data_IF_314482774956
#
_entry.id   IF_314482774956
#
_cell.length_a   1.000
_cell.length_b   1.000
_cell.length_c   1.000
_cell.angle_alpha   90.00
_cell.angle_beta   90.00
_cell.angle_gamma   90.00
#
_symmetry.space_group_name_H-M   'P 1'
#
loop_
_entity.id
_entity.type
_entity.pdbx_description
1 polymer ?
#
# COMPACT_ATOMS: atom_id res chain seq x y z
N UNK A 1 8.94 22.17 5.96
CA UNK A 1 8.16 20.68 6.05
C UNK A 1 9.06 19.91 6.66
N UNK A 2 9.71 19.32 7.36
CA UNK A 2 10.53 18.18 7.80
C UNK A 2 9.90 17.02 7.71
N UNK A 3 10.64 16.54 6.40
CA UNK A 3 10.86 15.10 6.37
C UNK A 3 10.91 13.98 7.38
N UNK A 4 10.33 13.59 8.12
CA UNK A 4 11.02 12.37 9.04
C UNK A 4 11.24 11.43 8.51
N UNK A 5 12.70 10.89 8.15
CA UNK A 5 12.81 9.54 7.26
C UNK A 5 12.10 8.36 7.86
N UNK A 6 11.93 8.38 9.36
CA UNK A 6 11.36 6.96 9.48
C UNK A 6 10.02 7.11 10.20
N UNK A 7 9.43 8.15 9.52
CA UNK A 7 7.84 8.15 9.79
C UNK A 7 7.29 7.09 9.81
N UNK A 8 7.34 6.60 8.35
CA UNK A 8 6.83 4.96 7.89
C UNK A 8 7.08 3.97 9.13
N UNK A 9 8.00 3.88 9.28
CA UNK A 9 9.20 2.78 10.19
C UNK A 9 8.42 2.74 11.44
N UNK A 10 8.11 3.93 11.92
CA UNK A 10 7.51 4.15 13.36
C UNK A 10 6.12 4.03 13.37
N UNK A 11 5.49 4.04 12.19
CA UNK A 11 3.72 3.79 12.21
C UNK A 11 3.26 2.45 11.73
N UNK A 12 4.46 1.95 11.05
CA UNK A 12 3.82 0.44 11.12
C UNK A 12 3.12 -0.09 11.86
N UNK A 13 2.08 -0.88 12.07
CA UNK A 13 1.21 -1.89 12.89
C UNK A 13 2.48 -3.36 13.14
N UNK A 14 2.77 -3.28 14.34
CA UNK A 14 3.79 -4.36 14.68
C UNK A 14 3.19 -5.64 15.34
N UNK A 15 1.52 -5.70 15.42
CA UNK A 15 1.23 -6.62 16.18
C UNK A 15 -0.26 -6.83 15.78
N UNK A 16 -0.64 -7.84 15.86
CA UNK A 16 -1.99 -8.10 15.29
C UNK A 16 -3.08 -7.61 16.58
N UNK A 17 -4.23 -7.63 16.10
CA UNK A 17 -5.18 -6.86 17.42
C UNK A 17 -6.39 -7.69 16.92
N UNK A 18 -7.48 -7.94 18.19
CA UNK A 18 -8.89 -8.34 17.50
C UNK A 18 -9.47 -7.39 16.84
N UNK A 19 -10.32 -7.34 15.84
CA UNK A 19 -10.80 -6.53 15.14
C UNK A 19 -12.95 -6.33 15.11
N UNK A 20 -13.44 -5.63 15.70
CA UNK A 20 -14.79 -5.82 15.87
C UNK A 20 -15.20 -5.60 13.99
N UNK A 21 -15.10 -4.44 13.95
CA UNK A 21 -14.98 -3.78 12.47
C UNK A 21 -14.12 -4.13 11.21
N UNK A 22 -13.78 -4.23 10.43
CA UNK A 22 -12.98 -4.34 9.27
C UNK A 22 -14.03 -3.58 7.82
N UNK A 23 -13.89 -2.60 7.69
CA UNK A 23 -14.02 -1.93 5.95
C UNK A 23 -13.49 -1.20 5.48
N UNK A 24 -12.93 -2.22 4.45
CA UNK A 24 -12.02 -1.23 3.27
C UNK A 24 -12.47 -1.79 1.91
N UNK A 25 -12.41 -0.24 0.97
CA UNK A 25 -13.62 -0.45 -0.06
C UNK A 25 -12.77 -0.92 -1.08
N UNK A 26 -13.39 -1.91 -1.68
CA UNK A 26 -13.26 -2.41 -2.39
C UNK A 26 -12.84 -0.46 -4.11
N UNK A 27 -11.43 -0.92 -4.45
CA UNK A 27 -10.73 0.18 -5.15
C UNK A 27 -9.85 -0.69 -6.37
N UNK A 28 -10.25 0.30 -7.55
CA UNK A 28 -9.00 0.10 -8.70
C UNK A 28 -8.19 1.58 -9.26
N UNK A 29 -7.42 1.34 -9.42
CA UNK A 29 -6.70 2.67 -9.50
C UNK A 29 -5.25 2.00 -11.02
N UNK A 30 -5.91 2.66 -12.00
CA UNK A 30 -4.86 2.93 -13.08
C UNK A 30 -3.94 4.39 -13.02
N UNK A 31 -2.83 4.12 -12.91
CA UNK A 31 -1.80 5.06 -12.63
C UNK A 31 -0.94 5.37 -13.97
N UNK A 32 -0.92 6.92 -14.76
CA UNK A 32 0.20 6.75 -15.50
C UNK A 32 0.41 8.31 -15.64
N UNK A 33 1.97 8.06 -15.50
CA UNK A 33 2.33 9.77 -15.87
C UNK A 33 4.04 9.59 -16.42
N UNK A 34 4.53 10.56 -16.81
CA UNK A 34 5.41 11.09 -17.17
C UNK A 34 6.75 11.87 -16.50
N UNK A 35 7.39 10.77 -16.10
CA UNK A 35 8.19 10.64 -14.91
C UNK A 35 9.66 11.38 -15.07
N UNK A 36 10.01 11.73 -16.07
CA UNK A 36 10.90 12.62 -16.40
C UNK A 36 10.54 14.05 -15.85
N UNK A 37 9.31 14.76 -16.08
CA UNK A 37 8.72 15.93 -15.83
C UNK A 37 9.41 15.91 -14.16
N UNK A 38 8.64 15.31 -13.06
CA UNK A 38 8.52 15.53 -11.75
C UNK A 38 10.17 14.67 -11.38
N UNK A 39 10.99 14.15 -11.72
CA UNK A 39 12.25 13.89 -11.46
C UNK A 39 13.27 15.36 -12.04
N UNK A 40 12.84 15.86 -13.13
CA UNK A 40 13.62 17.38 -13.00
C UNK A 40 12.93 18.23 -12.17
N UNK A 41 11.71 18.56 -11.54
CA UNK A 41 11.48 18.92 -10.22
C UNK A 41 11.98 19.35 -9.02
N UNK A 42 12.48 17.78 -9.03
CA UNK A 42 13.17 17.22 -7.44
C UNK A 42 14.86 17.63 -7.85
N UNK A 43 15.33 18.13 -9.26
CA UNK A 43 16.40 18.69 -9.13
C UNK A 43 17.29 17.48 -10.07
N UNK A 44 16.97 16.20 -10.40
CA UNK A 44 17.37 15.45 -11.49
C UNK A 44 17.30 15.17 -12.95
N UNK A 45 17.94 16.47 -13.27
CA UNK A 45 18.37 16.85 -14.37
C UNK A 45 19.76 16.03 -15.54
N UNK A 46 20.88 15.51 -14.85
CA UNK A 46 21.88 15.65 -15.62
C UNK A 46 21.52 14.76 -16.49
N UNK A 47 20.43 13.32 -16.52
CA UNK A 47 19.95 12.02 -17.34
C UNK A 47 20.03 12.44 -18.02
N UNK A 48 18.96 13.96 -18.73
CA UNK A 48 18.09 14.61 -19.50
C UNK A 48 18.80 15.72 -20.66
N UNK A 49 19.77 15.84 -20.12
CA UNK A 49 21.38 16.33 -20.88
C UNK A 49 22.32 15.76 -21.46
N UNK A 50 22.18 16.09 -22.51
CA UNK A 50 23.32 15.64 -24.08
C UNK A 50 24.70 14.86 -23.38
N UNK A 51 25.26 15.13 -22.25
CA UNK A 51 26.71 15.14 -21.69
C UNK A 51 26.21 13.91 -20.46
N UNK A 52 25.07 13.61 -20.30
CA UNK A 52 24.59 13.18 -18.92
C UNK A 52 24.61 11.39 -19.14
N UNK A 53 25.17 10.97 -19.92
CA UNK A 53 24.92 9.04 -19.90
C UNK A 53 26.15 8.54 -20.97
N UNK A 54 27.90 9.39 -20.62
CA UNK A 54 28.57 8.94 -21.63
C UNK A 54 29.12 7.84 -20.99
N UNK A 55 29.19 7.13 -20.05
CA UNK A 55 29.31 5.64 -19.92
C UNK A 55 28.69 4.57 -20.04
N UNK A 56 27.64 5.13 -20.81
CA UNK A 56 26.14 4.11 -21.80
C UNK A 56 26.51 3.53 -22.62
N UNK A 57 27.53 4.37 -23.90
CA UNK A 57 28.01 4.61 -24.84
C UNK A 57 28.88 5.01 -25.70
N UNK A 58 29.39 4.48 -26.13
CA UNK A 58 30.84 5.26 -26.57
C UNK A 58 30.63 6.53 -27.03
N UNK A 59 31.94 7.60 -26.50
CA UNK A 59 31.78 8.80 -26.18
C UNK A 59 30.76 9.41 -28.00
N UNK A 60 30.89 8.80 -28.94
CA UNK A 60 30.96 9.65 -30.17
C UNK A 60 29.48 10.17 -30.46
N UNK A 61 28.21 10.17 -30.31
CA UNK A 61 27.67 10.78 -30.11
C UNK A 61 26.95 11.20 -28.66
N UNK A 62 25.99 12.68 -28.40
CA UNK A 62 25.33 13.40 -27.49
C UNK A 62 24.35 11.93 -27.12
N UNK A 63 24.16 11.48 -25.66
CA UNK A 63 22.87 10.42 -25.33
C UNK A 63 22.26 11.49 -24.07
N UNK A 64 20.95 11.40 -24.37
CA UNK A 64 20.05 11.62 -22.84
C UNK A 64 18.93 11.15 -23.54
N UNK A 65 18.33 11.15 -21.82
CA UNK A 65 17.06 10.50 -21.64
C UNK A 65 15.89 11.57 -22.07
N UNK A 66 15.04 11.14 -23.10
CA UNK A 66 13.75 11.72 -23.97
C UNK A 66 13.13 11.98 -23.03
N UNK A 67 12.08 10.92 -22.86
CA UNK A 67 11.09 10.91 -21.51
C UNK A 67 11.58 9.39 -20.54
N UNK A 68 10.73 8.78 -19.47
CA UNK A 68 10.78 8.15 -18.58
C UNK A 68 8.78 8.42 -18.11
N UNK A 69 8.28 6.78 -19.09
CA UNK A 69 6.82 6.92 -18.90
C UNK A 69 6.90 5.37 -17.59
N UNK A 70 5.87 5.91 -16.58
CA UNK A 70 5.82 5.01 -15.97
C UNK A 70 4.18 4.95 -15.55
N UNK A 71 3.68 3.51 -15.59
CA UNK A 71 2.11 2.94 -16.08
C UNK A 71 2.23 1.73 -14.61
N UNK A 72 0.95 2.12 -13.99
CA UNK A 72 0.89 1.15 -12.60
C UNK A 72 -0.42 0.94 -12.45
N UNK A 73 -0.85 0.21 -12.31
CA UNK A 73 -1.93 -0.58 -11.55
C UNK A 73 -2.10 -1.22 -10.16
N UNK A 74 -3.39 -1.20 -9.50
CA UNK A 74 -3.86 -1.89 -8.53
C UNK A 74 -5.02 -1.83 -8.57
N UNK A 75 -5.38 -3.20 -7.97
CA UNK A 75 -6.97 -3.65 -7.76
C UNK A 75 -7.09 -4.37 -6.20
N UNK A 76 -7.85 -3.87 -5.99
CA UNK A 76 -7.99 -4.49 -3.62
C UNK A 76 -9.63 -4.67 -3.67
N UNK A 77 -9.80 -6.06 -3.94
CA UNK A 77 -10.77 -6.86 -3.41
C UNK A 77 -10.71 -7.79 -2.86
N UNK A 78 -11.89 -8.83 -2.63
CA UNK A 78 -11.69 -9.67 -1.70
C UNK A 78 -10.91 -11.13 -1.88
N UNK A 79 -10.43 -11.35 -3.00
CA UNK A 79 -10.39 -12.93 -4.21
C UNK A 79 -8.76 -12.45 -3.72
N UNK A 80 -8.33 -11.51 -3.55
CA UNK A 80 -6.66 -10.95 -3.61
C UNK A 80 -6.17 -11.39 -2.45
N UNK A 81 -7.08 -11.85 -1.26
CA UNK A 81 -7.24 -11.97 0.07
C UNK A 81 -7.49 -13.33 0.47
N UNK A 82 -7.92 -14.00 -0.17
CA UNK A 82 -8.68 -15.27 -0.01
C UNK A 82 -7.64 -16.41 0.87
N UNK A 83 -6.74 -16.12 1.19
CA UNK A 83 -5.74 -17.10 2.01
C UNK A 83 -5.61 -16.81 3.48
N UNK A 84 -6.21 -15.67 3.75
CA UNK A 84 -5.67 -15.82 5.62
C UNK A 84 -7.11 -15.76 6.74
N UNK A 85 -8.36 -16.32 6.23
CA UNK A 85 -9.42 -16.59 6.22
C UNK A 85 -9.21 -17.90 7.62
N UNK A 86 -8.73 -19.18 6.73
CA UNK A 86 -8.43 -20.32 7.41
C UNK A 86 -8.14 -20.70 8.73
N UNK A 87 -7.13 -19.80 9.28
CA UNK A 87 -6.00 -20.25 9.95
C UNK A 87 -6.74 -19.78 11.66
N UNK A 88 -7.90 -18.86 11.57
CA UNK A 88 -8.60 -18.57 12.71
C UNK A 88 -9.32 -19.58 13.85
N UNK A 89 -9.29 -20.92 13.13
CA UNK A 89 -10.83 -21.84 13.60
C UNK A 89 -10.07 -23.11 14.07
N UNK A 90 -9.00 -22.81 15.41
CA UNK A 90 -7.70 -23.54 15.51
C UNK A 90 -7.65 -23.07 17.41
N UNK A 91 -8.54 -22.84 18.35
CA UNK A 91 -8.25 -23.64 19.12
C UNK A 91 -9.16 -22.27 20.96
N UNK A 92 -9.97 -23.37 21.17
CA UNK A 92 -10.21 -22.85 22.58
C UNK A 92 -10.64 -24.36 23.18
N UNK A 93 -9.38 -24.35 24.40
CA UNK A 93 -9.36 -24.92 25.72
C UNK A 93 -9.11 -24.54 26.59
N UNK A 94 -9.30 -24.02 27.80
CA UNK A 94 -8.32 -24.07 28.78
C UNK A 94 -8.86 -22.73 29.90
N UNK A 95 -8.95 -22.36 30.76
CA UNK A 95 -9.12 -21.87 32.05
C UNK A 95 -9.36 -20.03 32.32
N UNK A 96 -9.99 -20.08 33.47
CA UNK A 96 -10.35 -18.21 33.10
C UNK A 96 -9.25 -17.86 34.20
N UNK A 97 -7.80 -17.16 33.72
CA UNK A 97 -7.34 -15.88 34.50
C UNK A 97 -7.98 -15.22 34.04
N UNK A 98 -8.16 -14.16 35.16
CA UNK A 98 -8.50 -12.93 34.91
C UNK A 98 -7.64 -12.00 33.98
N UNK A 99 -7.28 -12.18 32.27
CA UNK A 99 -6.76 -11.34 31.57
C UNK A 99 -8.03 -10.06 31.69
N UNK A 100 -7.66 -9.15 31.51
CA UNK A 100 -7.87 -7.95 30.80
C UNK A 100 -7.91 -8.12 29.50
N UNK A 101 -9.07 -8.24 28.93
CA UNK A 101 -9.31 -8.69 27.68
C UNK A 101 -9.30 -7.49 26.72
N UNK A 102 -8.12 -6.87 26.46
CA UNK A 102 -8.04 -5.31 25.50
C UNK A 102 -9.29 -5.44 24.59
N UNK A 103 -10.12 -4.45 24.40
CA UNK A 103 -11.63 -4.34 23.74
C UNK A 103 -10.87 -4.09 22.46
N UNK A 104 -11.85 -5.05 21.54
CA UNK A 104 -11.48 -5.50 20.05
C UNK A 104 -12.22 -3.54 19.32
N UNK A 105 -11.28 -3.18 18.44
CA UNK A 105 -11.00 -1.86 17.90
C UNK A 105 -11.69 -2.29 16.47
N UNK A 106 -12.43 -0.71 16.16
CA UNK A 106 -13.22 -0.66 14.75
C UNK A 106 -12.07 -0.08 13.89
N UNK A 107 -11.97 -0.48 12.43
CA UNK A 107 -11.19 -0.15 11.43
C UNK A 107 -12.14 0.45 10.15
N UNK A 108 -12.27 1.16 10.13
CA UNK A 108 -13.62 1.65 8.96
C UNK A 108 -12.76 3.01 7.86
N UNK A 109 -12.64 2.46 6.88
CA UNK A 109 -11.56 3.20 6.09
C UNK A 109 -12.89 3.82 5.24
N UNK A 110 -13.59 4.91 5.78
CA UNK A 110 -15.06 5.62 4.73
C UNK A 110 -14.59 7.14 4.55
N UNK A 111 -13.51 7.01 4.56
CA UNK A 111 -13.35 8.59 4.29
C UNK A 111 -11.47 8.77 3.44
N UNK A 112 -11.17 9.70 3.09
CA UNK A 112 -10.02 9.38 2.00
C UNK A 112 -8.83 8.65 2.80
N UNK A 113 -8.04 7.70 2.26
CA UNK A 113 -6.95 7.39 3.22
C UNK A 113 -5.40 7.09 2.01
N UNK A 114 -4.40 6.45 2.99
CA UNK A 114 -3.34 6.67 2.51
C UNK A 114 -2.88 5.00 2.29
N UNK A 115 -2.49 4.81 1.42
CA UNK A 115 -2.13 2.97 1.29
C UNK A 115 -0.88 2.41 0.88
N UNK A 116 -0.25 1.16 1.44
CA UNK A 116 1.42 0.91 0.40
C UNK A 116 1.50 -0.51 0.46
N UNK A 117 2.10 -0.53 -0.30
CA UNK A 117 2.62 -1.76 -0.51
C UNK A 117 3.57 -2.26 -0.68
N UNK A 118 4.36 -3.25 0.71
CA UNK A 118 5.55 -2.93 0.79
C UNK A 118 6.01 -4.51 0.95
N UNK A 119 7.24 -4.06 0.81
CA UNK A 119 7.90 -5.67 1.25
C UNK A 119 8.58 -5.99 2.31
N UNK A 120 7.97 -6.88 3.38
CA UNK A 120 8.00 -7.04 4.55
C UNK A 120 9.90 -7.40 4.97
N UNK A 121 10.57 -8.00 3.48
CA UNK A 121 11.83 -8.76 4.40
C UNK A 121 12.73 -7.55 4.27
N UNK A 122 12.59 -6.87 2.54
CA UNK A 122 13.55 -6.10 2.46
C UNK A 122 13.31 -4.59 2.80
N UNK A 123 11.81 -4.48 3.32
CA UNK A 123 11.71 -2.96 3.38
C UNK A 123 10.97 -2.45 2.82
N UNK A 124 11.19 -2.44 1.24
CA UNK A 124 11.09 -1.80 -0.15
C UNK A 124 9.27 -1.61 -0.50
N UNK A 125 9.32 0.01 -0.81
CA UNK A 125 8.27 0.21 -1.10
C UNK A 125 7.85 -0.22 -2.46
N UNK A 126 6.91 -0.91 -2.78
CA UNK A 126 6.32 -1.10 -4.18
C UNK A 126 5.22 -0.52 -4.92
N UNK A 127 4.46 0.02 -3.86
CA UNK A 127 3.24 1.08 -4.31
C UNK A 127 3.26 1.77 -2.91
N UNK A 128 3.04 3.21 -3.66
CA UNK A 128 2.46 4.22 -2.57
C UNK A 128 1.28 5.03 -3.32
N UNK A 129 -0.16 5.21 -2.65
CA UNK A 129 -1.14 6.17 -3.56
C UNK A 129 -1.90 6.38 -2.15
N UNK A 130 -3.21 7.34 -2.78
CA UNK A 130 -4.43 8.04 -2.29
C UNK A 130 -5.15 7.22 -2.32
N UNK A 131 -6.48 6.76 -1.96
CA UNK A 131 -7.66 6.74 -1.87
C UNK A 131 -8.42 7.62 -1.81
N UNK A 132 -8.87 8.70 -2.55
CA UNK A 132 -10.05 10.00 -2.49
C UNK A 132 -11.12 9.30 -2.49
N UNK A 133 -12.20 9.11 -0.94
CA UNK A 133 -13.28 8.49 -0.51
C UNK A 133 -14.22 8.27 -2.16
N UNK A 134 -13.99 7.52 -2.33
CA UNK A 134 -14.74 6.52 -3.36
C UNK A 134 -16.08 6.07 -2.26
N UNK A 135 -17.30 6.52 -3.70
CA UNK A 135 -18.52 6.44 -2.37
C UNK A 135 -18.87 4.92 -3.06
N UNK A 136 -18.51 4.09 -2.41
CA UNK A 136 -19.09 2.77 -2.02
C UNK A 136 -18.25 2.08 -0.39
N UNK A 137 -19.15 1.66 0.43
CA UNK A 137 -18.75 1.13 1.13
C UNK A 137 -19.33 -0.12 1.11
N UNK A 138 -18.50 -1.08 1.25
CA UNK A 138 -18.85 -2.63 1.36
C UNK A 138 -19.06 -2.90 3.15
N UNK A 139 -20.44 -3.05 3.34
CA UNK A 139 -20.66 -3.70 4.62
C UNK A 139 -20.13 -5.07 5.22
N UNK A 140 -18.56 -4.93 5.86
CA UNK A 140 -18.53 -5.83 7.14
C UNK A 140 -19.22 -5.54 8.16
N UNK A 141 -20.17 -6.29 7.99
CA UNK A 141 -21.04 -6.23 9.30
C UNK A 141 -22.28 -7.58 9.55
N UNK A 142 -21.11 -8.41 10.07
CA UNK A 142 -21.97 -9.88 11.14
C UNK A 142 -23.25 -10.34 10.18
N UNK A 143 -22.53 -11.75 10.28
CA UNK A 143 -23.92 -13.37 10.53
C UNK A 143 -24.67 -13.32 8.60
N UNK A 144 -23.93 -14.13 8.22
CA UNK A 144 -24.75 -14.87 7.25
C UNK A 144 -24.80 -16.25 7.82
N UNK A 145 -26.69 -16.53 8.53
CA UNK A 145 -27.27 -17.09 8.03
C UNK A 145 -27.04 -18.39 6.88
N UNK A 146 -27.48 -19.63 7.19
CA UNK A 146 -28.10 -20.65 6.36
C UNK A 146 -28.04 -21.42 5.32
N UNK A 147 -27.23 -22.45 4.80
CA UNK A 147 -27.88 -23.48 3.99
C UNK A 147 -27.66 -23.11 2.53
N UNK A 148 -27.38 -23.75 1.41
CA UNK A 148 -27.24 -25.65 1.21
C UNK A 148 -25.33 -25.52 0.99
#
# INVERSE_FOLDING_TARGET
MTSEPEFLTRHLPSKTVDVRRLLIPKFKITFNFEASKVLKEVGLTHPFCGDGLAEIVDDTVPLSVSKVLHKSFIEVNEEGTKVAAVTAATMMYGCPAMMIKEEPIDFVADHPFLFLVKDDVTGVILFIGTVESSRCLAYFGLVLFLYD
#
